data_IF_892239444885
#
_entry.id   IF_892239444885
#
_cell.length_a   1.000
_cell.length_b   1.000
_cell.length_c   1.000
_cell.angle_alpha   90.00
_cell.angle_beta   90.00
_cell.angle_gamma   90.00
#
_symmetry.space_group_name_H-M   'P 1'
#
loop_
_entity.id
_entity.type
_entity.pdbx_description
1 polymer ?
#
# COMPACT_ATOMS: atom_id res chain seq x y z
N UNK A 1 -4.72 17.44 -6.76
CA UNK A 1 -3.54 16.60 -7.02
C UNK A 1 -4.12 15.47 -5.69
N UNK A 2 -4.56 13.83 -6.34
CA UNK A 2 -5.37 12.69 -5.29
C UNK A 2 -3.76 12.02 -5.66
N UNK A 3 -4.05 11.23 -4.61
CA UNK A 3 -3.00 9.91 -4.88
C UNK A 3 -3.60 8.92 -4.45
N UNK A 4 -3.42 7.59 -5.54
CA UNK A 4 -3.91 6.19 -5.09
C UNK A 4 -3.17 5.31 -4.36
N UNK A 5 -3.70 5.10 -3.24
CA UNK A 5 -2.76 4.12 -2.41
C UNK A 5 -3.40 3.07 -2.29
N UNK A 6 -2.76 1.80 -2.06
CA UNK A 6 -3.59 0.59 -1.00
C UNK A 6 -4.16 0.20 0.31
N UNK A 7 -4.58 0.04 0.90
CA UNK A 7 -5.15 -0.24 2.02
C UNK A 7 -4.65 -2.17 2.19
N UNK A 8 -4.06 -2.04 3.22
CA UNK A 8 -3.43 -3.35 3.56
C UNK A 8 -4.38 -4.01 4.48
N UNK A 9 -4.54 -3.20 5.73
CA UNK A 9 -5.07 -3.48 7.20
C UNK A 9 -5.46 -2.00 7.69
N UNK A 10 -5.98 -2.37 8.72
CA UNK A 10 -6.59 -1.17 9.76
C UNK A 10 -5.60 -1.18 10.91
N UNK A 11 -4.48 -1.41 10.93
CA UNK A 11 -3.33 -1.47 12.12
C UNK A 11 -3.28 0.11 12.21
N UNK A 12 -2.72 0.92 11.03
CA UNK A 12 -2.23 2.36 10.94
C UNK A 12 -3.71 3.16 11.48
N UNK A 13 -3.23 4.20 12.06
CA UNK A 13 -4.51 5.25 12.53
C UNK A 13 -5.32 5.84 10.83
N UNK A 14 -3.80 6.47 9.90
CA UNK A 14 -4.43 6.66 8.86
C UNK A 14 -5.14 5.44 7.67
N UNK A 15 -4.97 4.60 8.40
CA UNK A 15 -5.68 3.67 7.38
C UNK A 15 -7.06 3.11 8.05
N UNK A 16 -7.03 2.98 9.24
CA UNK A 16 -8.70 3.12 10.20
C UNK A 16 -9.75 4.47 9.37
N UNK A 17 -8.77 5.45 9.54
CA UNK A 17 -9.75 6.87 9.13
C UNK A 17 -9.98 6.45 7.58
N UNK A 18 -9.16 5.64 6.69
CA UNK A 18 -9.63 5.73 5.39
C UNK A 18 -10.45 5.12 5.08
N UNK A 19 -10.50 3.93 6.23
CA UNK A 19 -11.81 2.31 5.72
C UNK A 19 -12.96 3.41 5.93
N UNK A 20 -13.20 4.27 7.22
CA UNK A 20 -14.32 4.89 7.98
C UNK A 20 -14.84 5.97 6.98
N UNK A 21 -13.86 6.45 6.20
CA UNK A 21 -14.60 7.16 4.80
C UNK A 21 -15.02 6.52 3.68
N UNK A 22 -14.61 5.01 3.44
CA UNK A 22 -15.21 4.45 2.27
C UNK A 22 -16.81 3.69 2.99
N UNK A 23 -16.48 3.57 4.10
CA UNK A 23 -17.64 3.20 4.42
C UNK A 23 -19.02 4.16 4.55
N UNK A 24 -18.42 5.63 4.91
CA UNK A 24 -19.17 6.79 4.42
C UNK A 24 -19.19 6.61 3.31
N UNK A 25 -18.50 6.78 2.18
CA UNK A 25 -18.69 6.64 0.77
C UNK A 25 -20.08 5.65 0.07
N UNK A 26 -19.88 4.30 0.90
CA UNK A 26 -20.57 3.35 0.67
C UNK A 26 -22.08 3.65 1.10
N UNK A 27 -22.48 4.24 2.00
CA UNK A 27 -23.74 4.25 2.46
C UNK A 27 -24.00 5.58 1.32
N UNK A 28 -23.79 6.43 1.19
CA UNK A 28 -24.06 7.81 0.08
C UNK A 28 -24.30 7.27 -0.92
N UNK A 29 -23.79 6.01 -1.64
CA UNK A 29 -23.90 5.97 -3.17
C UNK A 29 -24.75 4.81 -3.58
N UNK A 30 -25.27 3.58 -2.58
CA UNK A 30 -26.16 2.52 -2.40
C UNK A 30 -27.21 2.85 -1.53
N UNK A 31 -28.38 3.01 -2.22
CA UNK A 31 -29.48 3.20 -1.89
C UNK A 31 -30.00 1.90 -0.82
N UNK A 32 -29.39 0.94 -0.54
CA UNK A 32 -29.07 -0.46 0.18
C UNK A 32 -28.02 -1.01 -0.08
N UNK A 33 -26.90 -0.73 0.31
CA UNK A 33 -26.07 -1.22 0.06
C UNK A 33 -25.92 -2.60 1.50
N UNK A 34 -25.66 -3.96 0.99
CA UNK A 34 -25.33 -4.84 2.37
C UNK A 34 -24.60 -4.70 3.88
N UNK A 35 -25.44 -4.33 4.45
CA UNK A 35 -24.77 -4.31 5.79
C UNK A 35 -23.84 -4.76 6.27
N UNK A 36 -23.79 -6.09 5.87
CA UNK A 36 -22.80 -6.84 5.84
C UNK A 36 -21.27 -7.07 4.79
N UNK A 37 -21.64 -5.82 3.69
CA UNK A 37 -20.72 -5.47 3.33
C UNK A 37 -19.87 -4.40 3.60
N UNK A 38 -20.52 -3.51 4.26
CA UNK A 38 -19.78 -2.43 4.76
C UNK A 38 -19.48 -2.49 6.37
N UNK A 39 -20.14 -3.54 7.10
CA UNK A 39 -19.49 -3.91 8.21
C UNK A 39 -17.97 -5.18 8.32
N UNK A 40 -18.64 -5.82 7.30
CA UNK A 40 -17.50 -6.90 7.05
C UNK A 40 -16.26 -6.51 5.94
N UNK A 41 -16.13 -5.29 5.64
CA UNK A 41 -15.13 -5.09 5.00
C UNK A 41 -13.74 -4.81 5.49
N UNK A 42 -13.94 -4.59 6.77
CA UNK A 42 -12.33 -5.01 8.11
C UNK A 42 -12.10 -6.36 7.78
N UNK A 43 -13.30 -7.10 7.91
CA UNK A 43 -12.76 -8.79 8.14
C UNK A 43 -12.08 -9.02 6.46
N UNK A 44 -12.69 -8.83 5.71
CA UNK A 44 -12.01 -9.22 4.13
C UNK A 44 -11.38 -8.97 3.81
N UNK A 45 -10.39 -8.05 4.56
CA UNK A 45 -9.11 -7.11 4.41
C UNK A 45 -8.38 -7.55 5.19
N UNK A 46 -8.56 -8.26 6.60
CA UNK A 46 -8.00 -8.84 7.37
C UNK A 46 -7.63 -10.79 7.20
N UNK A 47 -8.58 -11.58 7.12
CA UNK A 47 -9.01 -12.91 6.41
C UNK A 47 -9.62 -13.16 5.37
N UNK A 48 -8.57 -13.03 4.29
CA UNK A 48 -9.21 -13.83 2.93
C UNK A 48 -9.38 -15.32 2.70
N UNK A 49 -9.38 -15.95 4.11
CA UNK A 49 -9.96 -17.63 4.01
C UNK A 49 -11.28 -17.14 4.23
N UNK A 50 -12.21 -16.60 5.39
CA UNK A 50 -13.28 -16.00 5.34
C UNK A 50 -14.25 -16.04 4.28
N UNK A 51 -13.81 -15.83 2.71
CA UNK A 51 -14.62 -15.39 1.52
C UNK A 51 -13.82 -16.48 0.71
N UNK A 52 -12.36 -17.06 0.86
CA UNK A 52 -12.02 -17.54 0.01
C UNK A 52 -11.57 -16.76 -1.48
N UNK A 53 -11.27 -14.99 -0.72
CA UNK A 53 -10.77 -14.57 -1.53
C UNK A 53 -9.84 -13.02 -0.71
N UNK A 54 -9.01 -12.70 -1.68
CA UNK A 54 -8.31 -11.61 -1.16
C UNK A 54 -8.57 -10.21 -1.66
N UNK A 55 -9.24 -9.83 -0.29
CA UNK A 55 -10.07 -8.67 -0.62
C UNK A 55 -8.64 -7.56 -0.63
N UNK A 56 -8.58 -6.25 -1.69
CA UNK A 56 -8.20 -5.34 -2.11
C UNK A 56 -8.28 -3.87 -2.07
N UNK A 57 -8.28 -3.16 -1.28
CA UNK A 57 -8.73 -1.63 -1.11
C UNK A 57 -7.79 -0.71 -1.68
N UNK A 58 -8.43 -0.03 -3.28
CA UNK A 58 -7.16 0.93 -3.32
C UNK A 58 -8.69 2.36 -3.06
N UNK A 59 -7.53 3.41 -2.56
CA UNK A 59 -7.91 4.59 -2.05
C UNK A 59 -7.58 5.89 -2.82
N UNK A 60 -8.36 6.46 -3.45
CA UNK A 60 -8.06 7.65 -3.60
C UNK A 60 -7.98 8.81 -3.06
N UNK A 61 -7.46 9.68 -2.13
CA UNK A 61 -7.10 10.42 -1.02
C UNK A 61 -5.94 11.45 -1.83
N UNK A 62 -6.85 12.91 -1.63
CA UNK A 62 -5.66 14.35 -1.19
C UNK A 62 -4.88 14.27 0.32
N UNK A 63 -3.99 15.06 0.06
CA UNK A 63 -2.63 15.64 1.01
C UNK A 63 -3.13 15.58 2.50
N UNK A 64 -4.41 15.75 2.24
CA UNK A 64 -4.92 15.64 4.16
C UNK A 64 -5.58 14.86 4.47
N UNK A 65 -5.24 13.48 3.72
CA UNK A 65 -5.89 12.19 3.89
C UNK A 65 -7.73 12.26 3.56
N UNK A 66 -8.09 12.81 3.00
CA UNK A 66 -9.21 13.05 2.91
C UNK A 66 -9.59 11.71 1.82
N UNK A 67 -10.73 10.79 1.33
CA UNK A 67 -10.83 10.32 0.31
C UNK A 67 -11.45 10.64 -0.27
N UNK A 68 -11.13 10.75 -1.62
CA UNK A 68 -12.40 11.32 -3.01
C UNK A 68 -13.06 10.11 -3.27
N UNK A 69 -12.57 8.45 -3.54
CA UNK A 69 -13.00 7.57 -3.68
C UNK A 69 -12.04 6.64 -3.75
N UNK A 70 -13.17 4.97 -4.16
CA UNK A 70 -12.33 4.40 -3.97
C UNK A 70 -12.74 2.53 -4.82
N UNK A 71 -11.82 2.00 -4.84
CA UNK A 71 -11.95 0.97 -5.17
C UNK A 71 -11.57 -0.80 -4.68
N UNK A 72 -12.84 -1.67 -4.55
CA UNK A 72 -12.62 -2.71 -3.84
C UNK A 72 -12.95 -4.16 -4.66
N UNK A 73 -11.70 -4.38 -4.70
CA UNK A 73 -11.24 -6.11 -5.50
C UNK A 73 -11.14 -7.09 -4.61
N UNK A 74 -11.91 -8.39 -5.60
CA UNK A 74 -11.75 -9.40 -4.66
C UNK A 74 -10.68 -10.17 -5.91
N UNK A 75 -9.88 -10.85 -5.11
CA UNK A 75 -8.87 -11.42 -6.08
C UNK A 75 -8.80 -13.42 -5.78
N UNK A 76 -8.91 -14.10 -6.93
CA UNK A 76 -8.38 -15.03 -6.75
C UNK A 76 -7.03 -16.02 -7.25
N UNK A 77 -6.25 -16.69 -6.56
CA UNK A 77 -4.94 -16.41 -7.61
C UNK A 77 -4.76 -17.79 -8.03
N UNK A 78 -5.71 -18.66 -7.32
CA UNK A 78 -5.36 -20.02 -8.30
C UNK A 78 -6.07 -20.30 -9.79
N UNK A 79 -7.74 -19.72 -9.64
CA UNK A 79 -7.93 -19.57 -10.69
C UNK A 79 -7.65 -18.63 -11.95
N UNK A 80 -7.26 -17.17 -11.90
CA UNK A 80 -6.20 -16.16 -11.93
C UNK A 80 -7.14 -15.23 -12.70
N UNK A 81 -8.23 -14.92 -11.54
CA UNK A 81 -9.27 -13.80 -11.38
C UNK A 81 -8.68 -12.87 -10.58
N UNK A 82 -9.97 -11.51 -10.69
CA UNK A 82 -9.94 -10.59 -10.14
C UNK A 82 -11.47 -10.58 -10.11
N UNK A 83 -12.48 -9.50 -9.18
CA UNK A 83 -13.88 -9.28 -9.35
C UNK A 83 -13.55 -7.58 -8.53
N UNK A 84 -14.08 -7.26 -9.35
CA UNK A 84 -14.11 -5.63 -8.82
C UNK A 84 -15.69 -5.63 -8.13
N UNK A 85 -15.85 -5.49 -7.13
CA UNK A 85 -16.35 -5.12 -6.11
C UNK A 85 -17.94 -4.23 -6.01
N UNK A 86 -16.67 -3.08 -5.73
CA UNK A 86 -16.84 -1.67 -5.67
C UNK A 86 -16.26 -0.89 -6.18
N UNK A 87 -16.68 0.34 -6.87
CA UNK A 87 -15.99 1.23 -7.61
C UNK A 87 -16.93 2.69 -7.52
N UNK A 88 -16.44 3.60 -6.42
CA UNK A 88 -17.32 4.62 -6.26
C UNK A 88 -16.47 6.43 -6.21
N UNK A 89 -16.83 7.42 -6.38
CA UNK A 89 -16.18 8.57 -6.12
C UNK A 89 -17.48 9.32 -4.86
N UNK A 90 -16.68 9.70 -4.18
CA UNK A 90 -17.50 11.01 -3.04
C UNK A 90 -18.46 11.74 -4.28
N UNK A 91 -19.84 11.88 -3.41
CA UNK A 91 -20.70 12.69 -4.92
C UNK A 91 -20.62 14.29 -3.95
N UNK A 92 -19.74 14.88 -2.83
CA UNK A 92 -19.61 15.92 -2.51
C UNK A 92 -18.21 16.56 -3.41
N UNK A 93 -18.08 16.00 -4.21
CA UNK A 93 -16.65 16.61 -5.49
C UNK A 93 -16.95 16.44 -6.98
N UNK A 94 -16.67 17.53 -7.72
CA UNK A 94 -16.83 17.20 -8.80
C UNK A 94 -15.75 16.54 -9.52
N UNK A 95 -15.55 14.88 -9.28
CA UNK A 95 -14.49 13.99 -9.33
C UNK A 95 -14.52 13.53 -10.65
N UNK A 96 -14.23 14.72 -11.58
CA UNK A 96 -14.05 14.20 -13.14
C UNK A 96 -12.36 13.79 -12.75
N UNK A 97 -12.12 12.04 -13.23
CA UNK A 97 -10.89 11.63 -13.39
C UNK A 97 -11.00 10.33 -12.34
N UNK A 98 -11.47 10.83 -11.62
CA UNK A 98 -11.43 9.79 -9.92
C UNK A 98 -11.74 8.49 -10.76
N UNK A 99 -12.82 8.21 -11.05
CA UNK A 99 -13.01 6.78 -11.62
C UNK A 99 -11.96 6.27 -12.52
N UNK A 100 -11.82 7.25 -13.41
CA UNK A 100 -11.03 6.51 -14.69
C UNK A 100 -9.67 5.94 -13.77
N UNK A 101 -8.74 7.23 -13.13
CA UNK A 101 -7.93 6.37 -12.45
C UNK A 101 -7.80 5.14 -11.50
N UNK A 102 -8.43 5.33 -11.03
CA UNK A 102 -9.53 4.14 -9.71
C UNK A 102 -9.37 2.84 -10.63
N UNK A 103 -10.27 2.83 -11.58
CA UNK A 103 -10.60 2.01 -12.49
C UNK A 103 -9.03 1.55 -13.13
N UNK A 104 -8.33 2.34 -13.97
CA UNK A 104 -7.16 2.08 -13.99
C UNK A 104 -5.76 1.33 -13.40
N UNK A 105 -5.87 2.25 -11.84
CA UNK A 105 -4.84 1.12 -10.52
C UNK A 105 -5.53 -0.07 -10.66
N UNK A 106 -6.91 -0.35 -10.91
CA UNK A 106 -7.17 -1.57 -10.23
C UNK A 106 -6.59 -2.81 -11.45
N UNK A 107 -6.95 -2.34 -13.11
CA UNK A 107 -6.76 -3.27 -13.89
C UNK A 107 -4.50 -3.60 -14.19
N UNK A 108 -4.24 -2.34 -13.57
CA UNK A 108 -2.93 -2.18 -13.40
C UNK A 108 -2.52 -3.69 -12.36
N UNK A 109 -2.98 -3.53 -10.93
CA UNK A 109 -2.80 -4.26 -9.85
C UNK A 109 -3.19 -5.48 -10.55
N UNK A 110 -4.26 -5.68 -11.50
CA UNK A 110 -4.71 -7.13 -11.73
C UNK A 110 -3.68 -7.73 -12.60
N UNK A 111 -3.58 -7.20 -13.85
CA UNK A 111 -2.71 -7.46 -14.39
C UNK A 111 -0.54 -7.64 -14.19
N UNK A 112 -0.50 -6.70 -12.58
CA UNK A 112 0.85 -7.15 -11.82
C UNK A 112 0.58 -8.38 -11.20
N UNK A 113 -0.79 -8.99 -11.19
CA UNK A 113 -1.00 -10.18 -10.09
C UNK A 113 -1.59 -11.44 -11.17
N UNK A 114 -1.04 -11.05 -12.52
CA UNK A 114 -1.13 -12.07 -13.33
C UNK A 114 -2.40 -12.74 -13.62
N UNK A 115 -3.14 -12.24 -12.98
CA UNK A 115 -4.99 -12.46 -13.61
C UNK A 115 -5.42 -12.53 -15.38
N UNK A 116 -6.06 -13.53 -15.57
CA UNK A 116 -6.67 -13.89 -17.04
C UNK A 116 -7.71 -12.66 -17.35
N UNK A 117 -8.13 -12.25 -16.30
CA UNK A 117 -9.43 -11.56 -16.68
C UNK A 117 -9.53 -10.47 -15.13
N UNK A 118 -10.64 -9.29 -15.37
CA UNK A 118 -11.27 -8.65 -14.24
C UNK A 118 -13.09 -8.69 -14.85
N UNK A 119 -13.36 -9.21 -13.42
CA UNK A 119 -14.89 -9.56 -13.94
C UNK A 119 -15.69 -8.25 -12.92
N UNK A 120 -16.51 -8.31 -13.35
CA UNK A 120 -17.64 -7.33 -12.36
C UNK A 120 -19.54 -7.21 -12.92
N UNK A 121 -20.02 -6.26 -12.22
CA UNK A 121 -21.05 -6.85 -12.25
C UNK A 121 -21.63 -4.91 -13.07
N UNK A 122 -22.54 -5.03 -13.95
CA UNK A 122 -23.25 -3.55 -14.32
C UNK A 122 -24.84 -3.94 -14.76
N UNK A 123 -25.73 -2.95 -14.10
CA UNK A 123 -26.91 -3.23 -14.26
C UNK A 123 -27.58 -3.09 -16.11
N UNK A 124 -28.35 -3.92 -16.51
CA UNK A 124 -28.58 -3.19 -17.73
C UNK A 124 -28.94 -2.27 -18.35
N UNK A 125 -28.37 -2.03 -19.67
CA UNK A 125 -28.51 -0.76 -20.14
C UNK A 125 -29.48 -0.96 -21.47
N UNK A 126 -30.43 -1.74 -21.74
CA UNK A 126 -31.75 -1.99 -22.51
C UNK A 126 -32.98 -1.63 -21.71
N UNK A 127 -33.87 -1.20 -21.82
CA UNK A 127 -35.24 -1.17 -21.82
C UNK A 127 -35.92 -1.72 -20.92
N UNK A 128 -35.71 -2.93 -21.14
CA UNK A 128 -36.43 -4.17 -21.24
C UNK A 128 -36.41 -4.73 -20.02
N UNK A 129 -35.06 -4.63 -19.65
CA UNK A 129 -34.60 -5.35 -18.76
C UNK A 129 -33.81 -4.09 -17.53
N UNK A 130 -34.35 -2.74 -17.30
CA UNK A 130 -34.41 -1.53 -17.08
C UNK A 130 -35.36 -0.56 -17.53
N UNK A 131 -36.80 -0.77 -16.16
CA UNK A 131 -37.20 0.09 -16.49
C UNK A 131 -37.46 1.36 -15.82
N UNK A 132 -36.97 1.79 -15.14
CA UNK A 132 -36.45 2.84 -14.40
C UNK A 132 -35.72 3.80 -15.30
N UNK A 133 -36.20 4.97 -16.27
CA UNK A 133 -35.32 5.62 -16.88
C UNK A 133 -33.96 6.44 -16.51
N UNK A 134 -33.75 6.43 -15.39
CA UNK A 134 -33.16 7.68 -14.58
C UNK A 134 -31.74 6.77 -13.80
N UNK A 135 -32.44 5.32 -13.51
CA UNK A 135 -31.28 4.32 -13.81
C UNK A 135 -30.42 4.09 -15.01
N UNK A 136 -31.39 3.77 -16.07
CA UNK A 136 -31.25 3.55 -17.54
C UNK A 136 -30.12 4.76 -17.82
N UNK A 137 -30.74 5.83 -17.79
CA UNK A 137 -29.18 6.20 -18.03
C UNK A 137 -27.77 6.29 -17.27
N UNK A 138 -28.37 6.05 -16.16
CA UNK A 138 -27.02 5.84 -15.44
C UNK A 138 -26.17 4.88 -15.59
N UNK A 139 -26.78 3.20 -16.14
CA UNK A 139 -26.35 2.31 -16.51
C UNK A 139 -25.86 2.23 -17.46
N UNK A 140 -25.89 3.10 -18.82
CA UNK A 140 -25.48 3.40 -20.21
C UNK A 140 -24.20 4.55 -20.07
N UNK A 141 -24.17 4.98 -19.07
CA UNK A 141 -22.90 6.07 -18.82
C UNK A 141 -22.26 5.01 -18.66
N UNK A 142 -22.29 4.23 -17.24
CA UNK A 142 -21.11 3.01 -16.34
C UNK A 142 -20.60 1.97 -17.85
N UNK A 143 -21.71 1.49 -18.60
CA UNK A 143 -21.03 0.48 -19.38
C UNK A 143 -20.47 1.36 -20.82
N UNK A 144 -21.02 2.24 -21.17
CA UNK A 144 -19.36 3.38 -21.63
C UNK A 144 -18.94 4.07 -21.22
N UNK A 145 -18.49 4.10 -20.22
CA UNK A 145 -17.30 4.45 -19.93
C UNK A 145 -16.47 2.98 -19.67
N UNK A 146 -16.87 1.94 -18.54
CA UNK A 146 -16.25 0.23 -18.72
C UNK A 146 -15.96 0.12 -20.72
N UNK A 147 -17.04 0.15 -21.55
CA UNK A 147 -16.47 0.11 -22.95
C UNK A 147 -15.34 0.68 -23.48
N UNK A 148 -14.80 2.05 -23.05
CA UNK A 148 -13.44 2.85 -23.24
C UNK A 148 -12.28 2.00 -22.79
N UNK A 149 -12.30 1.07 -22.14
CA UNK A 149 -11.10 0.38 -21.65
C UNK A 149 -11.53 -1.29 -22.10
N UNK A 150 -12.31 -1.41 -23.09
CA UNK A 150 -12.67 -2.89 -23.67
C UNK A 150 -13.10 -3.51 -22.68
N UNK A 151 -13.99 -3.36 -21.88
CA UNK A 151 -14.45 -4.00 -21.03
C UNK A 151 -16.26 -4.00 -21.47
N UNK A 152 -16.63 -5.09 -21.82
CA UNK A 152 -17.96 -5.80 -21.96
C UNK A 152 -19.06 -6.68 -21.35
N UNK A 153 -20.31 -6.40 -21.89
CA UNK A 153 -21.06 -7.85 -21.12
C UNK A 153 -20.32 -8.98 -21.74
N UNK A 154 -20.63 -10.06 -21.53
CA UNK A 154 -20.81 -11.56 -21.56
C UNK A 154 -22.04 -12.20 -22.12
N UNK A 155 -22.39 -12.51 -23.36
CA UNK A 155 -23.55 -12.54 -23.81
C UNK A 155 -23.96 -14.68 -24.32
N UNK A 156 -24.83 -14.62 -24.35
CA UNK A 156 -25.34 -15.68 -25.08
C UNK A 156 -24.98 -17.02 -23.64
N UNK A 157 -25.64 -16.46 -22.21
CA UNK A 157 -25.09 -16.71 -20.82
C UNK A 157 -26.63 -16.73 -20.26
N UNK A 158 -26.84 -17.14 -19.21
CA UNK A 158 -28.22 -16.80 -18.21
C UNK A 158 -27.71 -16.04 -17.04
N UNK A 159 -26.48 -15.31 -17.25
CA UNK A 159 -26.29 -14.73 -15.70
C UNK A 159 -26.89 -13.13 -14.93
N UNK A 160 -27.63 -12.94 -15.83
CA UNK A 160 -28.54 -12.24 -15.74
C UNK A 160 -30.75 -12.60 -15.41
N UNK A 161 -29.92 -13.98 -15.45
CA UNK A 161 -31.81 -14.80 -15.10
C UNK A 161 -32.25 -14.42 -13.73
N UNK A 162 -33.56 -13.62 -13.46
CA UNK A 162 -33.75 -13.56 -12.63
C UNK A 162 -33.40 -14.64 -11.21
N UNK A 163 -33.05 -14.27 -9.55
CA UNK A 163 -33.37 -15.42 -8.61
C UNK A 163 -34.39 -15.63 -8.47
N UNK A 164 -35.94 -14.75 -8.62
CA UNK A 164 -37.04 -14.73 -8.09
C UNK A 164 -37.67 -14.14 -8.89
N UNK A 165 -39.19 -14.27 -8.67
CA UNK A 165 -39.91 -13.43 -9.82
C UNK A 165 -39.97 -12.17 -9.29
N UNK A 166 -39.77 -11.42 -8.45
CA UNK A 166 -39.65 -9.89 -7.65
C UNK A 166 -38.74 -9.31 -8.52
N UNK A 167 -37.14 -10.15 -8.76
CA UNK A 167 -35.89 -9.69 -9.35
C UNK A 167 -36.26 -8.55 -10.97
N UNK A 168 -36.52 -7.59 -10.94
CA UNK A 168 -36.86 -6.51 -12.32
C UNK A 168 -35.62 -6.32 -13.29
N UNK A 169 -34.49 -6.58 -12.67
CA UNK A 169 -33.37 -5.48 -13.06
C UNK A 169 -32.27 -6.80 -12.68
N UNK A 170 -31.78 -7.95 -13.20
CA UNK A 170 -30.57 -8.41 -12.60
C UNK A 170 -29.23 -8.18 -13.65
N UNK A 171 -28.08 -7.83 -12.60
CA UNK A 171 -26.96 -7.52 -13.61
C UNK A 171 -26.23 -8.08 -14.64
N UNK A 172 -25.78 -7.94 -15.46
CA UNK A 172 -24.72 -8.21 -16.96
C UNK A 172 -23.63 -8.78 -15.97
N UNK A 173 -23.01 -9.55 -16.55
CA UNK A 173 -21.39 -9.78 -16.37
C UNK A 173 -21.00 -9.42 -17.27
N UNK A 174 -20.09 -8.43 -16.61
CA UNK A 174 -18.92 -7.76 -17.92
C UNK A 174 -17.76 -8.50 -17.17
N UNK A 175 -16.92 -8.34 -18.57
CA UNK A 175 -15.75 -8.84 -18.54
C UNK A 175 -14.49 -8.18 -18.94
N UNK A 176 -13.39 -7.68 -18.50
CA UNK A 176 -11.88 -6.79 -18.78
C UNK A 176 -11.12 -8.10 -19.01
N UNK A 177 -10.87 -7.96 -20.23
CA UNK A 177 -9.66 -8.75 -20.70
C UNK A 177 -8.15 -8.19 -20.44
N UNK A 178 -7.98 -7.25 -19.89
CA UNK A 178 -7.06 -6.29 -19.72
C UNK A 178 -6.18 -5.86 -21.29
N UNK A 179 -6.92 -6.21 -22.13
CA UNK A 179 -6.26 -5.74 -23.63
C UNK A 179 -5.12 -6.92 -24.04
N UNK A 180 -5.57 -8.08 -23.09
CA UNK A 180 -4.50 -9.12 -23.71
C UNK A 180 -4.87 -9.79 -25.03
N UNK A 181 -6.14 -9.85 -25.08
CA UNK A 181 -6.82 -10.23 -26.52
C UNK A 181 -6.73 -11.93 -26.25
N UNK A 182 -6.67 -12.19 -25.13
CA UNK A 182 -6.48 -13.78 -25.39
C UNK A 182 -8.37 -14.22 -25.16
N UNK A 183 -8.28 -15.53 -25.75
CA UNK A 183 -9.87 -16.07 -25.39
C UNK A 183 -10.27 -16.30 -24.64
N UNK A 184 -10.89 -16.19 -24.20
CA UNK A 184 -11.99 -16.16 -23.02
C UNK A 184 -12.50 -17.66 -22.70
N UNK A 185 -11.67 -18.74 -22.45
CA UNK A 185 -11.95 -20.52 -22.88
C UNK A 185 -13.14 -20.44 -21.83
N UNK A 186 -14.22 -21.37 -22.06
CA UNK A 186 -15.30 -21.56 -21.65
C UNK A 186 -14.99 -22.17 -19.90
N UNK A 187 -14.00 -22.61 -19.71
CA UNK A 187 -13.92 -23.57 -18.42
C UNK A 187 -13.31 -22.37 -17.75
N UNK A 188 -12.37 -21.67 -18.15
CA UNK A 188 -11.81 -20.25 -17.18
C UNK A 188 -13.22 -19.60 -16.60
N UNK A 189 -14.18 -19.22 -17.84
CA UNK A 189 -15.53 -18.51 -17.06
C UNK A 189 -16.27 -19.19 -16.48
N UNK A 190 -16.62 -20.30 -16.58
CA UNK A 190 -16.96 -21.29 -15.84
C UNK A 190 -17.09 -21.19 -14.49
N UNK A 191 -15.26 -21.64 -14.15
CA UNK A 191 -14.68 -22.05 -12.97
C UNK A 191 -15.32 -20.27 -12.21
N UNK A 192 -14.77 -19.21 -12.95
CA UNK A 192 -14.69 -17.83 -12.37
C UNK A 192 -15.86 -17.30 -11.82
N UNK A 193 -17.10 -17.37 -12.39
CA UNK A 193 -18.57 -17.31 -12.19
C UNK A 193 -19.08 -18.30 -11.60
N UNK A 194 -18.66 -19.31 -10.93
CA UNK A 194 -18.43 -20.52 -10.09
C UNK A 194 -17.88 -19.95 -8.61
N UNK A 195 -16.93 -19.69 -8.58
CA UNK A 195 -15.99 -18.73 -7.83
C UNK A 195 -17.03 -17.59 -7.08
N UNK A 196 -17.87 -16.74 -8.36
CA UNK A 196 -18.36 -15.11 -7.70
C UNK A 196 -19.89 -15.79 -6.81
N UNK A 197 -20.62 -16.56 -7.69
CA UNK A 197 -21.51 -17.10 -7.28
C UNK A 197 -21.35 -17.61 -5.92
N UNK A 198 -20.98 -18.83 -5.52
CA UNK A 198 -20.81 -19.83 -4.70
C UNK A 198 -19.88 -18.68 -3.34
N UNK A 199 -19.15 -17.92 -3.64
CA UNK A 199 -18.44 -17.43 -2.72
C UNK A 199 -18.64 -16.28 -2.06
N UNK A 200 -19.23 -15.22 -3.17
CA UNK A 200 -19.15 -13.81 -2.82
C UNK A 200 -21.16 -13.67 -2.64
N UNK A 201 -22.10 -14.73 -3.48
CA UNK A 201 -23.21 -14.26 -3.03
C UNK A 201 -23.77 -15.68 -2.68
N UNK A 202 -22.85 -16.85 -1.40
CA UNK A 202 -22.95 -17.77 -0.87
C UNK A 202 -24.54 -17.82 -0.37
N UNK A 203 -25.28 -16.53 -0.05
CA UNK A 203 -25.60 -16.35 0.86
C UNK A 203 -27.18 -16.08 0.12
N UNK A 204 -27.04 -15.79 -1.27
CA UNK A 204 -28.15 -15.62 -2.07
C UNK A 204 -28.54 -16.23 -3.36
N UNK A 205 -27.69 -16.83 -3.78
CA UNK A 205 -27.41 -17.98 -4.62
C UNK A 205 -27.51 -19.36 -4.35
N UNK A 206 -28.83 -19.93 -4.63
CA UNK A 206 -28.85 -21.23 -4.11
C UNK A 206 -28.02 -22.39 -5.40
N UNK A 207 -27.59 -23.43 -4.56
CA UNK A 207 -26.61 -24.16 -5.44
C UNK A 207 -27.12 -24.59 -6.58
N UNK A 208 -28.71 -24.63 -7.10
CA UNK A 208 -29.14 -25.18 -8.16
C UNK A 208 -29.44 -23.81 -9.26
N UNK A 209 -29.04 -22.83 -9.17
CA UNK A 209 -29.60 -21.31 -9.12
C UNK A 209 -28.11 -21.62 -9.89
N UNK A 210 -26.91 -21.52 -9.10
CA UNK A 210 -25.31 -21.37 -9.97
C UNK A 210 -25.13 -22.95 -10.57
N UNK A 211 -25.53 -24.21 -10.70
CA UNK A 211 -25.27 -24.61 -11.75
C UNK A 211 -25.83 -24.32 -13.45
N UNK A 212 -27.14 -23.75 -13.15
CA UNK A 212 -28.03 -23.06 -14.37
C UNK A 212 -27.30 -22.00 -15.00
N UNK A 213 -26.95 -21.15 -13.99
CA UNK A 213 -26.16 -20.37 -14.46
C UNK A 213 -24.55 -21.04 -15.17
N UNK A 214 -23.76 -21.14 -14.55
CA UNK A 214 -23.03 -22.18 -14.83
C UNK A 214 -22.48 -22.83 -15.90
N UNK A 215 -23.85 -23.33 -16.31
CA UNK A 215 -23.98 -24.34 -17.44
C UNK A 215 -24.79 -23.72 -18.81
N UNK A 216 -25.09 -22.34 -18.61
CA UNK A 216 -25.37 -21.60 -19.47
C UNK A 216 -24.63 -20.78 -20.72
N UNK A 217 -23.31 -20.64 -19.92
CA UNK A 217 -22.19 -20.30 -20.71
C UNK A 217 -21.79 -21.55 -21.75
N UNK A 218 -22.11 -21.55 -23.36
CA UNK A 218 -22.19 -22.56 -23.72
C UNK A 218 -20.82 -22.39 -25.06
N UNK A 219 -20.43 -21.13 -25.50
CA UNK A 219 -19.70 -20.86 -26.16
C UNK A 219 -18.00 -21.05 -25.77
N UNK A 220 -17.30 -21.57 -26.57
CA UNK A 220 -15.94 -21.40 -26.25
C UNK A 220 -14.98 -20.90 -27.18
N UNK A 221 -14.17 -19.59 -27.58
CA UNK A 221 -14.31 -18.46 -26.19
C UNK A 221 -15.61 -18.30 -25.89
N UNK A 222 -15.92 -17.42 -24.63
CA UNK A 222 -17.08 -17.16 -24.13
C UNK A 222 -16.99 -15.74 -25.07
N UNK A 223 -18.05 -15.41 -25.33
CA UNK A 223 -18.37 -13.88 -26.37
C UNK A 223 -19.15 -13.00 -25.37
N UNK A 224 -18.50 -11.92 -25.58
CA UNK A 224 -19.02 -10.71 -25.47
C UNK A 224 -19.27 -9.71 -26.68
N UNK A 225 -20.20 -9.05 -25.66
CA UNK A 225 -21.14 -7.77 -26.87
C UNK A 225 -20.34 -7.27 -27.60
N UNK A 226 -21.35 -7.32 -28.57
CA UNK A 226 -20.33 -6.17 -29.78
C UNK A 226 -20.55 -4.81 -28.90
N UNK A 227 -19.65 -3.53 -29.38
CA UNK A 227 -19.37 -2.36 -28.94
C UNK A 227 -20.35 -1.53 -29.39
N UNK A 228 -21.18 -0.94 -28.41
CA UNK A 228 -22.69 -0.16 -28.47
C UNK A 228 -22.42 1.52 -28.26
N UNK A 229 -21.30 1.83 -27.68
CA UNK A 229 -21.23 3.49 -27.38
C UNK A 229 -19.71 4.00 -27.63
N UNK A 230 -18.56 3.29 -27.88
CA UNK A 230 -17.45 3.76 -27.78
C UNK A 230 -16.82 2.16 -29.01
N UNK A 231 -15.94 3.27 -30.28
CA UNK A 231 -15.64 2.42 -31.43
C UNK A 231 -13.82 2.44 -30.51
N UNK A 232 -13.62 1.47 -29.82
CA UNK A 232 -12.01 0.92 -29.50
C UNK A 232 -11.64 0.55 -30.60
N UNK A 233 -10.45 1.68 -31.33
CA UNK A 233 -9.31 0.83 -31.92
C UNK A 233 -8.46 0.53 -31.75
N UNK A 234 -8.20 0.39 -30.81
CA UNK A 234 -7.21 0.13 -29.35
C UNK A 234 -7.35 -0.05 -28.57
N UNK A 235 -7.57 -1.33 -27.60
CA UNK A 235 -8.12 -1.26 -26.03
C UNK A 235 -6.72 -1.06 -24.93
N UNK A 236 -6.66 -0.08 -24.20
CA UNK A 236 -5.92 0.56 -23.57
C UNK A 236 -5.23 -0.92 -22.85
N UNK A 237 -4.04 -0.98 -22.95
CA UNK A 237 -3.52 -2.35 -22.40
C UNK A 237 -2.94 -1.46 -21.06
N UNK A 238 -3.11 -3.08 -19.97
CA UNK A 238 -2.47 -1.97 -18.34
C UNK A 238 -1.09 -1.91 -18.45
N UNK A 239 -0.51 -1.01 -18.15
CA UNK A 239 0.89 -0.80 -18.69
C UNK A 239 1.44 -1.67 -17.35
N UNK A 240 3.04 -2.42 -18.50
CA UNK A 240 3.57 -3.41 -17.44
C UNK A 240 4.22 -2.59 -16.77
N UNK A 241 4.14 -2.78 -15.19
CA UNK A 241 5.26 -2.62 -14.56
C UNK A 241 5.42 -1.46 -13.75
N UNK A 242 4.81 -0.05 -13.59
CA UNK A 242 5.41 0.73 -12.48
C UNK A 242 4.52 1.10 -11.53
N UNK A 243 3.79 0.82 -11.08
CA UNK A 243 2.43 1.37 -9.65
C UNK A 243 2.83 1.00 -8.32
N UNK A 244 3.28 0.10 -8.03
CA UNK A 244 3.63 -0.56 -6.77
C UNK A 244 4.57 0.51 -6.16
N UNK A 245 4.21 0.47 -5.01
CA UNK A 245 4.37 1.83 -4.39
C UNK A 245 5.67 1.42 -3.91
N UNK A 246 6.90 2.44 -4.16
CA UNK A 246 8.33 2.25 -4.07
C UNK A 246 8.63 2.13 -2.51
N UNK A 247 9.62 1.52 -2.18
CA UNK A 247 10.05 1.72 -0.64
C UNK A 247 10.63 2.77 -0.58
N UNK A 248 10.09 3.82 0.54
CA UNK A 248 11.26 4.95 0.84
C UNK A 248 12.31 4.88 1.11
N UNK A 249 13.30 5.62 0.92
CA UNK A 249 14.85 5.28 1.11
C UNK A 249 15.28 6.42 1.71
N UNK A 250 15.68 6.75 3.39
CA UNK A 250 16.52 7.34 3.96
C UNK A 250 17.98 7.04 4.18
N UNK A 251 18.74 7.84 3.61
CA UNK A 251 20.11 7.69 3.33
C UNK A 251 20.26 8.84 4.33
N UNK A 252 21.51 8.52 5.25
CA UNK A 252 21.74 9.65 5.84
C UNK A 252 23.05 10.44 5.17
N UNK A 253 22.70 11.35 4.71
CA UNK A 253 24.06 12.16 4.21
C UNK A 253 25.05 12.58 5.32
N UNK A 254 26.41 12.71 4.40
CA UNK A 254 27.34 12.86 5.14
C UNK A 254 27.86 12.15 6.16
N UNK A 255 27.09 10.60 6.37
CA UNK A 255 27.68 9.56 7.19
C UNK A 255 29.23 9.10 6.93
N UNK A 256 29.78 9.48 6.23
CA UNK A 256 31.11 9.04 5.83
C UNK A 256 32.07 10.49 6.69
N UNK A 257 31.65 11.55 7.46
CA UNK A 257 32.73 12.38 8.64
C UNK A 257 32.83 11.69 9.23
N UNK A 258 32.23 10.65 9.95
CA UNK A 258 32.32 9.75 11.03
C UNK A 258 32.99 8.32 10.58
N UNK A 259 34.59 8.90 10.34
CA UNK A 259 35.97 7.28 10.01
C UNK A 259 36.46 7.47 10.78
N UNK A 260 36.39 6.39 11.81
CA UNK A 260 37.84 5.64 12.41
C UNK A 260 38.39 4.66 11.86
N UNK A 261 39.94 5.36 11.71
CA UNK A 261 40.84 4.32 10.72
C UNK A 261 41.64 3.37 12.06
N UNK A 262 41.20 3.28 13.17
CA UNK A 262 41.88 2.81 14.27
C UNK A 262 41.99 1.06 13.83
N UNK A 263 42.80 0.05 13.93
CA UNK A 263 43.23 -1.37 13.75
C UNK A 263 42.10 -1.85 14.65
N UNK A 264 41.09 -2.53 14.24
CA UNK A 264 40.08 -3.32 14.64
C UNK A 264 38.63 -2.75 14.44
N UNK A 265 38.28 -1.25 14.44
CA UNK A 265 37.24 -0.98 14.23
C UNK A 265 36.62 -1.01 12.82
N UNK A 266 35.37 -1.77 12.89
CA UNK A 266 34.84 -2.60 11.54
C UNK A 266 34.06 -1.96 11.14
N UNK A 267 33.22 -0.88 11.68
CA UNK A 267 32.35 0.20 11.10
C UNK A 267 32.40 1.37 10.43
N UNK A 268 33.18 0.63 9.25
CA UNK A 268 33.55 1.33 7.80
C UNK A 268 32.39 2.40 6.92
N UNK A 269 32.59 3.63 6.32
CA UNK A 269 31.96 4.25 5.61
C UNK A 269 31.44 3.63 3.99
N UNK A 270 32.23 2.38 3.90
CA UNK A 270 32.30 2.04 2.77
C UNK A 270 30.34 1.00 2.84
N UNK A 271 30.21 0.30 4.11
CA UNK A 271 28.89 -0.08 4.63
C UNK A 271 28.00 0.35 3.71
N UNK A 272 27.76 1.35 3.49
CA UNK A 272 26.10 2.00 3.50
C UNK A 272 26.81 2.16 1.84
N UNK A 273 27.81 2.67 1.15
CA UNK A 273 27.94 2.69 -0.49
C UNK A 273 27.54 1.36 -1.03
N UNK A 274 27.88 0.29 -0.29
CA UNK A 274 27.88 -1.23 -0.65
C UNK A 274 26.71 -1.26 -0.67
N UNK A 275 25.72 -1.38 0.43
CA UNK A 275 24.29 -1.34 0.20
C UNK A 275 23.80 -0.36 -1.06
N UNK A 276 24.20 0.34 -0.75
CA UNK A 276 23.59 1.27 -2.12
C UNK A 276 23.53 0.76 -3.14
N UNK A 277 24.52 0.45 -3.67
CA UNK A 277 25.34 -0.73 -4.74
C UNK A 277 24.47 -1.50 -5.16
N UNK A 278 23.94 -2.32 -4.42
CA UNK A 278 22.83 -3.23 -4.32
C UNK A 278 21.29 -2.98 -4.46
N UNK A 279 21.06 -1.74 -3.77
CA UNK A 279 19.65 -1.50 -3.93
C UNK A 279 19.45 -0.85 -5.27
N UNK A 280 20.27 -0.05 -5.44
CA UNK A 280 20.35 0.63 -6.82
C UNK A 280 20.44 -0.53 -8.40
N UNK A 281 20.35 -1.22 -8.20
CA UNK A 281 19.94 -2.51 -9.14
C UNK A 281 18.70 -2.74 -9.53
N UNK A 282 17.96 -2.63 -8.48
CA UNK A 282 16.60 -2.47 -8.28
C UNK A 282 15.65 -1.46 -8.87
N UNK A 283 14.48 -1.42 -9.34
CA UNK A 283 13.73 -0.35 -8.92
C UNK A 283 12.63 -0.06 -7.76
N UNK A 284 12.81 -1.05 -6.76
CA UNK A 284 12.20 -1.24 -5.76
C UNK A 284 12.11 0.46 -4.65
N UNK A 285 13.06 1.23 -4.91
CA UNK A 285 13.36 2.15 -3.59
C UNK A 285 13.43 3.42 -4.46
N UNK A 286 12.78 4.57 -3.54
CA UNK A 286 12.44 5.97 -3.95
C UNK A 286 13.17 6.27 -3.00
N UNK A 287 14.84 6.63 -3.12
CA UNK A 287 15.18 8.32 -2.29
C UNK A 287 14.66 9.30 -2.26
N UNK A 288 14.74 9.07 -0.39
CA UNK A 288 13.50 10.80 0.13
C UNK A 288 14.86 11.55 0.91
N UNK A 289 14.57 12.68 1.12
CA UNK A 289 16.12 13.61 1.94
C UNK A 289 15.58 13.22 3.70
N UNK A 290 15.74 13.09 4.35
CA UNK A 290 15.25 12.83 5.85
C UNK A 290 15.41 14.85 5.78
N UNK A 291 14.10 15.24 6.94
CA UNK A 291 14.74 16.94 7.07
C UNK A 291 15.06 16.89 8.71
N UNK A 292 16.19 18.15 9.07
CA UNK A 292 16.60 18.34 10.22
C UNK A 292 15.36 18.75 11.00
N UNK A 293 15.48 17.98 12.58
CA UNK A 293 14.76 18.10 13.93
C UNK A 293 15.34 18.43 14.81
N UNK A 294 14.11 18.64 15.75
CA UNK A 294 14.56 19.29 16.95
C UNK A 294 15.09 17.63 17.81
N UNK A 295 15.65 17.81 18.73
CA UNK A 295 16.36 17.17 19.69
C UNK A 295 15.34 16.22 20.97
N UNK A 296 14.11 16.79 20.51
CA UNK A 296 13.32 16.50 21.39
C UNK A 296 13.21 14.62 21.36
N UNK A 297 12.58 14.35 20.17
CA UNK A 297 12.32 13.35 20.11
C UNK A 297 13.33 12.14 20.93
N UNK A 298 14.61 13.02 20.63
CA UNK A 298 16.14 11.78 21.11
C UNK A 298 15.92 11.90 22.48
N UNK A 299 15.38 12.85 23.36
CA UNK A 299 15.76 13.39 24.77
C UNK A 299 14.42 12.31 25.35
N UNK A 300 13.76 11.76 24.11
CA UNK A 300 12.61 11.16 24.67
C UNK A 300 12.78 9.42 25.25
N UNK A 301 14.10 8.92 24.50
CA UNK A 301 14.83 8.09 24.41
C UNK A 301 15.89 7.79 25.69
N UNK A 302 16.41 8.83 25.68
CA UNK A 302 18.03 8.87 26.02
C UNK A 302 18.15 9.94 27.02
N UNK A 303 18.54 9.69 27.96
CA UNK A 303 18.62 10.89 29.02
C UNK A 303 19.42 11.82 28.49
N UNK A 304 19.10 13.14 28.78
CA UNK A 304 19.21 14.00 28.55
C UNK A 304 20.59 14.70 28.79
N UNK A 305 21.55 14.27 29.96
CA UNK A 305 22.59 14.53 30.30
C UNK A 305 23.60 13.95 29.36
N UNK A 306 23.18 12.70 29.14
CA UNK A 306 23.81 11.66 27.72
C UNK A 306 24.39 12.91 26.57
N UNK A 307 23.34 13.14 26.27
CA UNK A 307 22.53 13.69 24.61
C UNK A 307 23.63 15.08 24.81
N UNK A 308 23.41 15.87 26.01
CA UNK A 308 24.31 17.27 26.17
C UNK A 308 25.55 17.22 26.38
N UNK A 309 25.86 15.63 26.92
CA UNK A 309 27.72 15.32 26.97
C UNK A 309 28.29 15.12 25.59
N UNK A 310 27.29 14.24 25.00
CA UNK A 310 28.06 13.69 23.67
C UNK A 310 28.13 14.81 22.76
N UNK A 311 26.98 15.53 22.30
CA UNK A 311 27.37 17.30 21.72
C UNK A 311 28.24 17.61 22.20
N UNK A 312 28.40 18.25 23.65
CA UNK A 312 29.41 19.11 24.01
C UNK A 312 31.10 18.06 23.48
N UNK A 313 30.98 17.45 24.21
CA UNK A 313 32.33 16.30 23.89
C UNK A 313 32.90 16.48 22.29
N UNK A 314 32.02 15.39 21.60
CA UNK A 314 32.22 15.77 20.01
C UNK A 314 32.41 17.38 19.68
N UNK A 315 31.83 18.36 20.27
CA UNK A 315 32.02 19.67 19.13
C UNK A 315 33.00 20.34 19.98
N UNK A 316 33.81 19.96 20.54
CA UNK A 316 34.84 20.86 21.30
C UNK A 316 35.96 20.05 21.31
N UNK A 317 36.09 18.52 20.79
CA UNK A 317 37.17 17.88 19.85
C UNK A 317 37.51 18.61 18.71
N UNK A 318 39.03 18.33 18.40
CA UNK A 318 39.46 18.58 17.29
C UNK A 318 39.44 18.02 16.05
N UNK A 319 39.85 18.61 14.63
CA UNK A 319 39.76 17.80 13.66
C UNK A 319 40.95 16.65 13.70
N UNK A 320 41.06 15.47 14.26
CA UNK A 320 41.72 14.09 13.67
C UNK A 320 41.80 14.01 15.61
N UNK A 321 41.48 14.53 16.55
CA UNK A 321 41.23 13.78 17.75
C UNK A 321 39.92 12.95 18.07
N UNK A 322 40.37 11.85 18.91
CA UNK A 322 39.62 10.91 19.13
C UNK A 322 39.67 10.59 21.03
N UNK A 323 38.30 10.17 21.14
CA UNK A 323 38.05 10.21 23.11
C UNK A 323 37.91 8.64 22.89
N UNK A 324 38.95 8.03 23.40
CA UNK A 324 38.83 6.71 23.77
C UNK A 324 38.21 6.46 25.23
N UNK A 325 37.21 6.18 25.48
CA UNK A 325 36.79 5.73 27.46
C UNK A 325 37.66 4.62 27.54
N UNK A 326 38.38 4.46 28.58
CA UNK A 326 39.16 3.43 29.45
C UNK A 326 38.76 3.65 30.96
N UNK A 327 38.33 4.34 31.32
CA UNK A 327 37.99 4.30 32.92
C UNK A 327 36.20 4.14 33.37
N UNK A 328 35.71 3.10 33.47
CA UNK A 328 34.34 3.02 33.76
C UNK A 328 33.75 3.00 35.39
N UNK A 329 32.90 3.78 35.58
CA UNK A 329 32.29 3.67 36.79
C UNK A 329 31.46 2.04 37.52
N UNK A 330 32.04 1.25 37.10
CA UNK A 330 31.12 0.19 37.37
C UNK A 330 30.17 -0.54 39.11
N UNK A 331 30.99 0.81 39.84
CA UNK A 331 30.95 -0.05 41.15
C UNK A 331 29.81 1.19 42.09
N UNK A 332 30.17 2.67 41.44
CA UNK A 332 30.05 3.63 41.98
C UNK A 332 29.57 5.36 40.83
N UNK A 333 28.63 5.12 40.59
CA UNK A 333 28.55 6.04 39.45
C UNK A 333 27.54 7.60 39.91
N UNK A 334 27.55 7.63 40.81
CA UNK A 334 26.40 9.06 41.54
C UNK A 334 27.67 10.39 41.52
N UNK A 335 28.91 10.38 41.13
CA UNK A 335 29.65 11.85 40.52
C UNK A 335 30.11 11.74 38.97
N UNK A 336 30.03 12.34 37.71
CA UNK A 336 30.43 11.84 36.72
C UNK A 336 31.33 13.10 36.85
N UNK A 337 32.88 12.67 36.33
CA UNK A 337 34.42 13.42 36.03
C UNK A 337 34.07 14.17 35.57
N UNK A 338 34.41 15.74 36.13
CA UNK A 338 34.52 17.42 35.26
C UNK A 338 35.08 17.60 33.79
N UNK A 339 36.17 16.43 34.01
CA UNK A 339 37.15 16.54 32.30
C UNK A 339 36.16 15.68 31.46
N UNK A 340 35.85 16.06 30.48
CA UNK A 340 35.05 15.55 29.24
C UNK A 340 35.70 14.60 29.05
N UNK A 341 36.82 13.96 28.76
CA UNK A 341 37.73 12.94 27.48
C UNK A 341 37.38 12.03 28.96
N UNK A 342 37.95 11.92 30.31
CA UNK A 342 37.38 10.89 31.38
C UNK A 342 36.03 10.61 31.66
N UNK A 343 34.53 12.15 31.03
CA UNK A 343 33.59 11.27 31.68
C UNK A 343 33.11 10.73 30.21
N UNK A 344 33.78 10.01 29.58
CA UNK A 344 33.29 9.24 28.97
C UNK A 344 32.87 7.62 28.97
N UNK A 345 33.82 7.32 29.75
CA UNK A 345 33.41 6.27 30.33
C UNK A 345 32.35 6.10 31.41
N UNK A 346 32.17 6.97 31.89
CA UNK A 346 30.65 7.59 33.05
C UNK A 346 29.34 7.27 31.77
N UNK A 347 29.67 7.46 30.49
CA UNK A 347 28.39 7.40 29.15
C UNK A 347 28.78 5.83 28.50
N UNK A 348 29.48 5.24 28.49
CA UNK A 348 29.99 4.51 27.49
C UNK A 348 30.29 2.71 28.15
N UNK A 349 29.95 2.04 27.52
CA UNK A 349 30.01 0.68 27.74
C UNK A 349 30.74 -1.15 27.46
N UNK A 350 31.77 0.04 26.50
CA UNK A 350 32.88 -0.04 25.83
C UNK A 350 34.39 0.21 25.52
N UNK A 351 35.42 0.22 25.58
CA UNK A 351 36.25 0.59 25.16
C UNK A 351 36.34 0.55 23.31
N UNK A 352 35.73 0.68 22.76
CA UNK A 352 36.46 0.48 20.83
C UNK A 352 35.34 1.30 20.13
N UNK A 353 34.14 2.19 20.82
CA UNK A 353 33.49 2.95 20.28
C UNK A 353 33.87 4.57 20.49
N UNK A 354 34.92 5.21 19.70
CA UNK A 354 35.65 6.89 19.98
C UNK A 354 34.35 7.58 19.81
N UNK A 355 34.53 8.49 20.44
CA UNK A 355 33.82 10.00 20.23
C UNK A 355 34.66 10.78 19.28
N UNK A 356 34.86 11.20 18.31
CA UNK A 356 35.31 11.99 17.46
C UNK A 356 34.28 13.65 17.41
N UNK A 357 34.72 14.49 16.92
CA UNK A 357 34.05 15.61 16.26
C UNK A 357 32.91 15.58 15.54
N UNK A 358 32.98 14.47 14.39
CA UNK A 358 31.99 13.94 13.54
C UNK A 358 30.73 13.33 14.28
N UNK A 359 31.00 12.25 15.35
CA UNK A 359 30.86 11.16 15.77
C UNK A 359 28.82 11.83 16.17
N UNK A 360 28.84 12.66 16.98
CA UNK A 360 27.35 14.05 16.96
C UNK A 360 26.60 13.69 15.58
N UNK A 361 27.43 15.00 15.02
CA UNK A 361 26.08 15.08 13.43
C UNK A 361 25.99 13.59 12.49
N UNK A 362 26.96 12.61 12.98
CA UNK A 362 26.44 11.48 12.18
C UNK A 362 25.59 10.66 12.76
N UNK A 363 26.02 10.28 13.97
CA UNK A 363 24.65 9.92 14.50
C UNK A 363 23.22 10.84 14.48
N UNK A 364 23.28 12.01 14.69
CA UNK A 364 22.19 13.34 14.49
C UNK A 364 21.54 12.65 13.09
N UNK A 365 22.23 12.86 12.11
CA UNK A 365 22.03 12.23 10.79
C UNK A 365 21.51 10.40 11.35
N UNK A 366 21.83 9.93 11.54
CA UNK A 366 21.24 8.80 11.52
C UNK A 366 19.70 8.61 12.41
N UNK A 367 19.61 9.33 13.08
CA UNK A 367 17.91 9.77 13.88
C UNK A 367 17.31 10.04 12.98
N UNK A 368 17.69 11.17 12.49
CA UNK A 368 16.98 11.81 11.11
C UNK A 368 16.31 11.35 10.35
N UNK A 369 16.84 10.31 9.98
CA UNK A 369 16.39 9.04 8.71
C UNK A 369 15.38 7.89 8.98
N UNK A 370 15.76 7.58 10.63
CA UNK A 370 15.01 7.10 11.09
C UNK A 370 13.78 7.62 11.67
N UNK A 371 13.48 8.33 11.81
CA UNK A 371 12.46 9.06 12.30
C UNK A 371 11.43 10.05 10.83
N UNK A 372 12.43 9.97 9.72
CA UNK A 372 11.57 10.41 8.82
C UNK A 372 11.07 8.99 7.83
N UNK A 373 11.80 7.75 8.11
CA UNK A 373 11.00 6.63 7.67
C UNK A 373 9.97 6.17 8.63
N UNK A 374 10.28 6.13 10.11
CA UNK A 374 8.63 5.72 10.69
C UNK A 374 7.59 7.11 10.46
N UNK A 375 8.00 8.80 10.31
CA UNK A 375 6.48 9.24 9.73
C UNK A 375 6.35 9.12 8.54
N UNK A 376 7.44 8.29 7.54
CA UNK A 376 6.79 7.73 6.24
C UNK A 376 5.51 6.44 6.47
N UNK A 377 5.49 5.57 7.44
CA UNK A 377 4.82 4.40 7.49
C UNK A 377 3.45 5.32 8.16
N UNK A 378 3.61 6.15 9.26
CA UNK A 378 2.76 6.78 9.81
C UNK A 378 1.90 7.68 8.82
N UNK A 379 2.45 8.14 7.75
CA UNK A 379 1.57 8.78 6.60
C UNK A 379 1.07 7.87 5.57
N UNK A 380 1.25 6.60 5.59
CA UNK A 380 0.10 5.40 4.94
C UNK A 380 1.37 4.34 4.06
N UNK A 381 2.52 4.81 3.71
CA UNK A 381 3.46 4.00 3.17
C UNK A 381 3.74 2.49 4.06
N UNK A 382 3.68 1.82 3.13
CA UNK A 382 3.97 0.65 3.85
C UNK A 382 5.18 -0.16 3.73
N UNK A 383 5.99 0.49 3.93
CA UNK A 383 7.70 0.24 4.01
C UNK A 383 8.20 1.40 3.77
N UNK A 384 9.32 1.76 4.56
CA UNK A 384 10.56 2.75 4.69
C UNK A 384 11.72 1.96 4.70
N UNK A 385 12.88 2.24 4.54
CA UNK A 385 13.73 1.61 4.80
C UNK A 385 14.94 3.00 5.62
N UNK A 386 15.14 3.18 6.42
CA UNK A 386 16.31 3.97 6.97
C UNK A 386 17.84 3.12 6.88
N UNK A 387 18.54 3.43 5.87
CA UNK A 387 19.45 3.09 5.59
C UNK A 387 20.86 4.27 6.72
N UNK A 388 21.00 3.59 7.51
CA UNK A 388 21.81 5.05 8.89
C UNK A 388 23.29 3.93 9.16
N UNK A 389 24.30 5.15 9.41
CA UNK A 389 25.68 5.29 9.71
C UNK A 389 25.64 6.47 10.56
N UNK A 390 26.21 6.25 12.00
CA UNK A 390 26.28 4.86 12.75
C UNK A 390 24.97 4.35 13.11
N UNK A 391 25.26 2.47 13.47
CA UNK A 391 24.34 2.36 14.33
C UNK A 391 23.66 2.68 15.50
N UNK A 392 22.65 1.90 15.86
CA UNK A 392 21.87 2.40 17.46
C UNK A 392 21.48 1.62 18.17
N UNK A 393 21.42 -0.04 17.83
CA UNK A 393 20.72 -0.84 18.72
C UNK A 393 21.38 -1.03 20.21
N UNK A 394 22.21 -0.42 19.98
CA UNK A 394 23.50 -0.73 21.69
C UNK A 394 23.64 0.27 22.19
N UNK A 395 23.10 1.26 21.87
CA UNK A 395 22.80 2.75 22.63
C UNK A 395 21.37 2.62 23.37
N UNK A 396 21.64 2.74 25.11
CA UNK A 396 20.88 2.41 25.80
C UNK A 396 20.20 3.69 26.25
N UNK A 397 19.44 4.14 27.36
CA UNK A 397 18.76 5.17 27.86
C UNK A 397 19.57 5.90 28.34
N UNK A 398 21.08 5.73 29.23
CA UNK A 398 21.65 6.19 29.72
C UNK A 398 23.25 6.32 28.88
N UNK A 399 23.76 5.55 27.53
CA UNK A 399 25.12 4.70 27.38
C UNK A 399 24.97 4.65 26.13
N UNK A 400 26.52 4.84 25.45
CA UNK A 400 26.37 4.82 24.04
C UNK A 400 27.45 3.46 24.09
N UNK A 401 27.26 2.49 23.02
CA UNK A 401 28.72 1.75 22.78
C UNK A 401 27.85 0.83 21.59
N UNK A 402 29.13 0.55 21.05
CA UNK A 402 29.22 -1.33 19.80
C UNK A 402 28.77 -0.16 18.56
N UNK A 403 29.77 0.64 18.64
CA UNK A 403 30.06 1.15 16.90
C UNK A 403 29.35 2.71 17.43
#
# INVERSE_FOLDING_TARGET
MFRIRRIHDDILPVNREAIRQVKTIIEEQFDQPPKRDIDGLIQKLRDPFAQRFRAILHVAERRAGQVQGFALVLHEPQLRMSYLDYIAASTRLTSRGIGGALYQRVRDEAAESGVRALFFECLPDDPEACRDPSLLKANRARLRFYEGYGARPAVNNAYDAPLNDDNDSMPYLVIDDLGTDRPLRRRFVRDAVRAILERKYAHVCPPEYVERVVASFRDDPVRLREPRYVRVEKTPSAPASGSAERIALFVNDKHDIHHVNDRGYVESPVRVSRILAELDKTTLFERQTARTRSLEPVRQVHDRALVAYMRKVCLDLKVGESVYPYVFPIRNASRPPTDLAMRAGYWCIDTFTPLNRNAFLAARGAVECALAGAAAIAKGRRLAYALVRPPGHHAEQRVFGGF
#
